data_IF_800133513245
#
_entry.id   IF_800133513245
#
_cell.length_a   1.000
_cell.length_b   1.000
_cell.length_c   1.000
_cell.angle_alpha   90.00
_cell.angle_beta   90.00
_cell.angle_gamma   90.00
#
_symmetry.space_group_name_H-M   'P 1'
#
loop_
_entity.id
_entity.type
_entity.pdbx_description
1 polymer ?
#
# COMPACT_ATOMS: atom_id res chain seq x y z
N UNK A 1 5.97 0.94 41.92
CA UNK A 1 6.47 0.63 40.81
C UNK A 1 6.01 -0.22 39.68
N UNK A 2 4.49 -0.04 39.60
CA UNK A 2 3.97 -1.21 39.20
C UNK A 2 2.83 -0.33 38.55
N UNK A 3 2.38 0.27 38.96
CA UNK A 3 1.58 1.50 37.70
C UNK A 3 2.61 2.23 36.58
N UNK A 4 3.70 2.53 36.38
CA UNK A 4 3.61 2.61 35.45
C UNK A 4 3.64 1.56 34.11
N UNK A 5 4.12 0.39 34.16
CA UNK A 5 3.56 -0.64 32.95
C UNK A 5 2.15 -1.11 33.10
N UNK A 6 1.67 -0.94 33.26
CA UNK A 6 0.15 -0.65 32.96
C UNK A 6 -0.44 0.34 32.19
N UNK A 7 0.24 1.80 31.84
CA UNK A 7 -0.23 2.78 31.61
C UNK A 7 0.86 2.69 29.79
N UNK A 8 1.60 2.15 29.76
CA UNK A 8 2.65 2.05 28.72
C UNK A 8 1.45 0.61 27.84
N UNK A 9 1.77 -0.65 28.71
CA UNK A 9 0.78 -1.54 27.56
C UNK A 9 -0.35 -0.96 27.37
N UNK A 10 -1.40 -0.22 28.13
CA UNK A 10 -2.49 0.28 27.22
C UNK A 10 -2.02 0.86 26.29
N UNK A 11 -1.44 2.21 25.80
CA UNK A 11 -1.06 2.84 24.66
C UNK A 11 -0.28 2.03 23.74
N UNK A 12 0.28 0.76 23.99
CA UNK A 12 0.66 -0.13 22.90
C UNK A 12 -0.45 -0.95 22.13
N UNK A 13 -1.87 -1.06 23.05
CA UNK A 13 -3.00 -1.85 22.40
C UNK A 13 -3.88 -0.96 21.76
N UNK A 14 -3.94 0.66 22.69
CA UNK A 14 -4.51 1.89 21.86
C UNK A 14 -3.67 2.18 19.94
N UNK A 15 -2.40 1.83 19.84
CA UNK A 15 -1.48 2.20 18.92
C UNK A 15 -1.62 1.15 17.57
N UNK A 16 -1.94 -0.15 18.04
CA UNK A 16 -2.12 -1.71 17.54
C UNK A 16 -3.25 -1.36 17.01
N UNK A 17 -4.45 -0.88 17.41
CA UNK A 17 -5.69 -0.58 16.73
C UNK A 17 -5.92 -0.02 15.86
N UNK A 18 -5.37 1.29 16.19
CA UNK A 18 -5.31 2.88 15.52
C UNK A 18 -4.48 2.31 14.01
N UNK A 19 -3.24 1.81 14.04
CA UNK A 19 -2.33 0.71 12.76
C UNK A 19 -3.20 -0.31 12.17
N UNK A 20 -3.87 -1.15 12.61
CA UNK A 20 -5.13 -1.77 11.82
C UNK A 20 -6.03 -1.46 11.52
N UNK A 21 -6.63 -0.40 11.83
CA UNK A 21 -7.87 0.48 10.93
C UNK A 21 -7.38 1.27 10.03
N UNK A 22 -6.32 1.78 10.22
CA UNK A 22 -5.58 2.56 9.51
C UNK A 22 -5.37 1.82 7.71
N UNK A 23 -5.00 0.35 8.20
CA UNK A 23 -4.77 -0.64 7.37
C UNK A 23 -5.80 -0.95 6.27
N UNK A 24 -6.85 -0.93 6.92
CA UNK A 24 -7.91 -1.65 6.94
C UNK A 24 -8.82 -0.38 5.93
N UNK A 25 -8.66 1.14 6.44
CA UNK A 25 -9.04 1.92 5.28
C UNK A 25 -8.38 1.59 4.09
N UNK A 26 -6.71 2.04 4.13
CA UNK A 26 -6.15 1.89 3.41
C UNK A 26 -6.74 0.89 2.02
N UNK A 27 -6.86 -0.49 3.03
CA UNK A 27 -7.18 -1.78 1.88
C UNK A 27 -8.45 -1.59 1.09
N UNK A 28 -9.48 -1.02 1.78
CA UNK A 28 -10.78 -0.97 1.58
C UNK A 28 -11.19 0.38 0.25
N UNK A 29 -10.15 1.33 0.64
CA UNK A 29 -9.80 2.30 0.05
C UNK A 29 -9.50 2.00 -1.54
N UNK A 30 -7.91 1.67 -1.54
CA UNK A 30 -8.11 0.71 -3.02
C UNK A 30 -9.03 -0.02 -3.66
N UNK A 31 -9.30 -1.20 -2.91
CA UNK A 31 -10.16 -2.11 -3.34
C UNK A 31 -11.50 -1.40 -3.88
N UNK A 32 -12.16 -0.36 -3.30
CA UNK A 32 -13.27 0.53 -3.91
C UNK A 32 -12.63 0.86 -5.18
N UNK A 33 -11.67 2.00 -5.44
CA UNK A 33 -11.17 2.73 -6.10
C UNK A 33 -10.75 1.94 -7.71
N UNK A 34 -10.13 0.61 -7.18
CA UNK A 34 -10.17 -0.37 -8.25
C UNK A 34 -12.04 -1.09 -8.92
N UNK A 35 -12.52 -1.01 -7.88
CA UNK A 35 -13.76 -1.64 -8.78
C UNK A 35 -14.47 -0.22 -9.21
N UNK A 36 -15.04 0.76 -8.71
CA UNK A 36 -15.00 2.14 -9.67
C UNK A 36 -14.80 2.09 -10.76
N UNK A 37 -13.02 1.77 -10.83
CA UNK A 37 -12.73 1.75 -12.54
C UNK A 37 -13.52 0.59 -13.07
N UNK A 38 -13.17 -1.07 -13.00
CA UNK A 38 -14.04 -1.84 -13.50
C UNK A 38 -15.41 -1.68 -13.71
N UNK A 39 -15.76 -0.88 -12.92
CA UNK A 39 -17.74 -0.75 -13.24
C UNK A 39 -17.66 0.38 -14.03
N UNK A 40 -16.63 1.45 -14.67
CA UNK A 40 -17.03 1.86 -15.78
C UNK A 40 -16.10 1.93 -16.72
N UNK A 41 -15.00 0.38 -17.11
CA UNK A 41 -14.74 0.26 -17.84
C UNK A 41 -15.20 -0.94 -18.68
N UNK A 42 -15.14 -1.82 -17.76
CA UNK A 42 -16.12 -3.57 -18.00
C UNK A 42 -17.51 -3.22 -17.81
N UNK A 43 -17.91 -2.61 -16.84
CA UNK A 43 -19.44 -2.45 -16.26
C UNK A 43 -20.65 -1.50 -16.94
N UNK A 44 -19.90 -0.29 -17.89
CA UNK A 44 -20.25 0.01 -18.95
C UNK A 44 -21.28 1.46 -17.80
N UNK A 45 -21.17 1.13 -16.43
CA UNK A 45 -22.25 2.06 -15.97
C UNK A 45 -22.11 3.62 -16.03
N UNK A 46 -22.39 4.68 -16.12
CA UNK A 46 -21.91 6.22 -15.70
C UNK A 46 -21.51 6.49 -14.56
N UNK A 47 -20.44 7.38 -14.57
CA UNK A 47 -20.16 7.88 -13.39
C UNK A 47 -20.83 8.31 -12.55
N UNK A 48 -22.28 9.07 -13.21
CA UNK A 48 -23.23 9.10 -12.09
C UNK A 48 -23.69 8.04 -11.55
N UNK A 49 -24.11 6.96 -12.26
CA UNK A 49 -24.80 6.11 -10.95
C UNK A 49 -23.81 5.51 -10.30
N UNK A 50 -22.55 5.30 -10.54
CA UNK A 50 -21.41 4.55 -9.83
C UNK A 50 -21.54 5.69 -8.52
N UNK A 51 -21.22 6.83 -9.01
CA UNK A 51 -21.32 8.11 -8.07
C UNK A 51 -22.40 7.92 -6.84
N UNK A 52 -24.01 7.16 -7.16
CA UNK A 52 -25.23 7.62 -6.32
C UNK A 52 -24.83 5.41 -5.78
N UNK A 53 -24.32 4.73 -6.34
CA UNK A 53 -24.01 3.24 -5.82
C UNK A 53 -22.75 3.45 -4.47
N UNK A 54 -21.95 4.28 -4.82
CA UNK A 54 -20.59 4.40 -3.91
C UNK A 54 -21.09 4.89 -2.73
N UNK A 55 -21.71 6.32 -2.87
CA UNK A 55 -22.29 7.11 -1.58
C UNK A 55 -21.53 7.78 -1.30
N UNK A 56 -20.59 7.71 -1.15
CA UNK A 56 -19.32 8.12 -0.57
C UNK A 56 -18.23 8.66 -1.38
N UNK A 57 -18.36 9.02 -2.90
CA UNK A 57 -17.90 9.36 -3.85
C UNK A 57 -18.90 9.98 -4.67
N UNK A 58 -18.64 11.53 -4.77
CA UNK A 58 -19.59 12.28 -6.11
C UNK A 58 -18.95 12.03 -7.38
N UNK A 59 -20.05 12.11 -8.26
CA UNK A 59 -19.49 12.25 -10.02
C UNK A 59 -18.14 12.71 -10.07
N UNK A 60 -17.67 13.79 -10.02
CA UNK A 60 -16.33 14.68 -10.40
C UNK A 60 -14.99 13.57 -9.44
N UNK A 61 -15.41 13.14 -8.52
CA UNK A 61 -14.82 12.40 -8.09
C UNK A 61 -14.03 10.69 -8.03
N UNK A 62 -15.19 9.90 -8.94
CA UNK A 62 -15.27 9.10 -9.46
C UNK A 62 -14.38 9.41 -10.79
N UNK A 63 -15.20 10.69 -11.15
CA UNK A 63 -14.12 10.75 -12.86
C UNK A 63 -12.44 10.76 -12.15
N UNK A 64 -11.77 11.61 -11.55
CA UNK A 64 -11.03 11.64 -11.46
C UNK A 64 -10.12 10.28 -11.05
N UNK A 65 -11.26 9.75 -10.28
CA UNK A 65 -10.41 7.78 -9.86
C UNK A 65 -10.12 7.18 -11.10
N UNK A 66 -11.24 7.30 -12.10
CA UNK A 66 -11.00 6.68 -13.38
C UNK A 66 -10.14 7.05 -14.44
N UNK A 67 -9.59 8.36 -14.03
CA UNK A 67 -8.87 9.07 -14.84
C UNK A 67 -7.54 8.60 -15.26
N UNK A 68 -7.18 9.03 -13.59
CA UNK A 68 -6.61 8.56 -13.14
C UNK A 68 -5.30 7.35 -13.03
N UNK A 69 -6.33 6.12 -13.20
CA UNK A 69 -6.33 4.78 -13.63
C UNK A 69 -5.88 4.71 -14.97
N UNK A 70 -6.76 5.56 -16.01
CA UNK A 70 -6.33 5.94 -17.25
C UNK A 70 -4.92 6.29 -18.02
N UNK A 71 -4.92 7.56 -16.86
CA UNK A 71 -3.40 7.64 -17.70
C UNK A 71 -2.38 6.87 -17.01
N UNK A 72 -2.37 6.21 -15.71
CA UNK A 72 -1.25 5.22 -15.41
C UNK A 72 -2.23 3.87 -14.66
N UNK A 73 -2.15 2.69 -16.21
CA UNK A 73 -3.02 1.43 -15.78
C UNK A 73 -1.60 0.57 -14.56
N UNK A 74 -0.55 1.28 -14.03
CA UNK A 74 0.41 0.41 -13.46
C UNK A 74 0.26 0.62 -11.88
N UNK A 75 -0.83 1.78 -11.56
CA UNK A 75 -1.45 1.85 -10.37
C UNK A 75 -3.01 0.86 -10.29
N UNK A 76 -3.02 0.25 -11.03
CA UNK A 76 -4.37 -1.03 -10.69
C UNK A 76 -3.76 -1.90 -10.19
N UNK A 77 -1.99 -2.77 -9.88
CA UNK A 77 -0.85 -3.36 -9.90
C UNK A 77 -1.07 -3.59 -8.47
N UNK A 78 -1.62 -4.60 -7.95
CA UNK A 78 -0.76 -4.72 -6.42
C UNK A 78 0.87 -4.45 -5.87
N UNK A 79 0.89 -3.59 -4.95
CA UNK A 79 2.28 -3.23 -4.16
C UNK A 79 2.72 -4.18 -3.29
N UNK A 80 4.06 -3.87 -3.03
CA UNK A 80 4.45 -4.41 -1.99
C UNK A 80 4.03 -3.73 -0.48
N UNK A 81 3.59 -2.22 -0.30
CA UNK A 81 3.24 -2.18 1.05
C UNK A 81 1.25 -2.26 1.12
N UNK A 82 0.20 -2.55 0.14
CA UNK A 82 -0.46 -3.16 -0.01
C UNK A 82 -0.76 -4.49 0.86
N UNK A 83 0.35 -5.28 0.60
CA UNK A 83 0.47 -6.47 1.02
C UNK A 83 0.90 -6.45 2.77
N UNK A 84 1.21 -5.93 3.12
CA UNK A 84 2.13 -5.50 4.91
C UNK A 84 0.95 -4.82 4.72
N UNK A 85 0.05 -3.82 4.47
CA UNK A 85 -1.31 -3.83 4.69
C UNK A 85 -2.49 -4.49 5.20
N UNK A 86 -2.28 -5.79 4.07
CA UNK A 86 -3.87 -6.71 4.13
C UNK A 86 -2.60 -7.59 6.09
N UNK A 87 -1.67 -7.77 6.10
CA UNK A 87 -1.55 -8.63 7.08
C UNK A 87 -1.54 -7.31 8.30
N UNK A 88 -0.74 -6.19 8.55
CA UNK A 88 -1.46 -5.11 9.19
C UNK A 88 -3.11 -5.24 10.09
N UNK A 89 -3.88 -5.10 9.02
CA UNK A 89 -5.26 -5.58 8.79
C UNK A 89 -5.68 -6.94 9.30
N UNK A 90 -4.65 -7.60 9.47
CA UNK A 90 -5.83 -9.24 9.96
C UNK A 90 -6.09 -10.09 8.57
N UNK A 91 -5.71 -9.50 7.32
CA UNK A 91 -6.62 -9.80 6.21
C UNK A 91 -5.80 -11.30 5.56
N UNK A 92 -4.40 -10.92 5.62
CA UNK A 92 -3.53 -12.33 5.27
C UNK A 92 -2.62 -12.60 6.64
N UNK A 93 -1.93 -13.65 7.19
CA UNK A 93 -1.37 -14.19 7.77
C UNK A 93 0.34 -13.67 7.18
N UNK A 94 1.23 -13.61 8.42
CA UNK A 94 2.85 -13.44 8.47
C UNK A 94 3.29 -13.66 6.68
N UNK A 95 3.07 -15.39 7.09
CA UNK A 95 3.81 -16.60 5.83
C UNK A 95 3.07 -16.26 4.60
N UNK A 96 1.83 -15.93 4.24
CA UNK A 96 1.21 -15.62 3.37
C UNK A 96 2.10 -14.22 2.54
N UNK A 97 2.11 -13.11 3.30
CA UNK A 97 2.87 -12.02 3.38
C UNK A 97 4.47 -12.14 2.43
N UNK A 98 4.97 -12.91 3.38
CA UNK A 98 6.16 -12.99 2.88
C UNK A 98 6.77 -14.13 1.98
N UNK A 99 5.83 -14.79 1.78
CA UNK A 99 6.10 -15.67 0.71
C UNK A 99 6.05 -14.82 -0.46
N UNK A 100 4.91 -13.63 -1.06
CA UNK A 100 4.70 -13.13 -2.01
C UNK A 100 5.58 -11.86 -2.03
N UNK A 101 6.25 -11.48 -1.26
CA UNK A 101 6.99 -10.36 -0.82
C UNK A 101 8.39 -10.90 -1.14
N UNK A 102 8.63 -12.51 -1.18
CA UNK A 102 10.14 -13.11 -1.57
C UNK A 102 10.01 -12.98 -3.07
N UNK A 103 8.81 -13.65 -3.43
CA UNK A 103 8.59 -13.50 -4.91
C UNK A 103 8.56 -12.48 -5.60
N UNK A 104 8.55 -11.49 -4.89
CA UNK A 104 8.65 -9.79 -5.71
C UNK A 104 10.06 -9.68 -6.45
N UNK A 105 9.64 -8.91 -7.80
CA UNK A 105 10.69 -8.17 -8.29
C UNK A 105 10.53 -6.89 -7.92
N UNK A 106 12.03 -6.31 -7.35
CA UNK A 106 11.54 -5.04 -6.63
C UNK A 106 12.35 -3.97 -7.96
N UNK A 107 11.58 -3.06 -8.07
CA UNK A 107 12.56 -1.72 -8.57
C UNK A 107 12.85 -0.94 -7.20
N UNK A 108 14.20 -0.14 -7.61
CA UNK A 108 14.61 0.37 -6.59
C UNK A 108 14.58 1.94 -7.30
N UNK A 109 14.09 3.08 -6.24
CA UNK A 109 14.40 4.71 -6.52
C UNK A 109 15.27 5.00 -7.02
N UNK A 110 15.09 6.34 -7.56
CA UNK A 110 16.38 6.84 -8.23
C UNK A 110 16.09 8.47 -8.76
N UNK A 111 17.06 9.07 -8.41
CA UNK A 111 17.37 10.35 -9.43
C UNK A 111 16.32 10.22 -10.75
N UNK A 112 15.59 11.29 -10.97
CA UNK A 112 14.79 11.12 -12.27
C UNK A 112 15.69 12.24 -13.43
N UNK A 113 15.63 11.52 -14.55
CA UNK A 113 16.57 12.18 -15.19
C UNK A 113 16.09 12.99 -16.87
N UNK A 114 15.92 13.68 -16.78
CA UNK A 114 15.52 14.54 -17.86
C UNK A 114 16.71 14.81 -18.90
N UNK A 115 16.36 14.53 -20.28
CA UNK A 115 17.38 14.62 -21.23
C UNK A 115 19.14 14.79 -20.81
N UNK A 116 19.14 13.47 -19.82
CA UNK A 116 20.35 12.80 -19.29
C UNK A 116 20.82 13.33 -18.19
N UNK A 117 20.28 14.14 -17.62
CA UNK A 117 20.76 15.31 -16.93
C UNK A 117 19.87 14.50 -15.18
N UNK A 118 20.71 14.44 -14.18
CA UNK A 118 20.23 14.40 -12.91
C UNK A 118 19.12 15.70 -12.60
N UNK A 119 18.11 15.57 -12.20
CA UNK A 119 16.73 16.30 -11.81
C UNK A 119 17.21 16.59 -10.09
N UNK A 120 16.49 17.37 -9.40
CA UNK A 120 16.48 16.72 -7.64
C UNK A 120 15.81 16.41 -7.41
N UNK A 121 14.68 15.91 -8.28
CA UNK A 121 13.71 14.89 -7.58
C UNK A 121 13.60 13.54 -7.67
N UNK A 122 13.79 12.82 -6.42
CA UNK A 122 13.87 11.37 -6.62
C UNK A 122 12.40 10.48 -6.89
N UNK A 123 12.89 9.60 -7.71
CA UNK A 123 11.40 8.76 -8.00
C UNK A 123 11.67 7.69 -7.24
N UNK A 124 10.63 7.51 -5.80
CA UNK A 124 10.66 6.19 -5.64
C UNK A 124 9.47 5.17 -6.07
N UNK A 125 10.56 4.05 -5.61
CA UNK A 125 9.96 2.88 -6.16
C UNK A 125 9.04 1.34 -5.11
N UNK A 126 9.27 0.41 -5.53
CA UNK A 126 8.85 -0.93 -5.09
C UNK A 126 9.52 -1.27 -3.80
N UNK A 127 10.64 -1.09 -3.44
CA UNK A 127 11.29 -1.03 -2.37
C UNK A 127 11.82 -0.26 -1.32
N UNK A 128 11.65 1.27 -1.76
CA UNK A 128 11.05 2.03 -0.83
C UNK A 128 9.70 1.98 0.49
N UNK A 129 8.70 0.88 -0.52
CA UNK A 129 7.99 0.93 0.37
C UNK A 129 8.20 -0.34 1.26
N UNK A 130 9.14 -1.21 0.95
CA UNK A 130 9.68 -1.48 2.22
C UNK A 130 10.28 -1.19 3.12
N UNK A 131 11.54 -0.36 2.85
CA UNK A 131 11.92 0.44 3.90
C UNK A 131 11.36 1.42 4.65
N UNK A 132 9.86 2.16 3.83
CA UNK A 132 9.30 2.62 4.71
C UNK A 132 8.16 2.10 5.50
N UNK A 133 8.35 0.82 5.28
CA UNK A 133 6.99 -0.56 6.33
C UNK A 133 8.19 -0.88 7.28
N UNK A 134 9.62 -0.82 7.33
CA UNK A 134 10.31 -1.39 8.14
C UNK A 134 10.49 -0.13 9.02
N UNK A 135 10.89 1.16 8.64
CA UNK A 135 11.26 2.02 9.33
C UNK A 135 9.78 2.63 10.33
N UNK A 136 8.73 2.08 10.30
CA UNK A 136 7.41 2.56 10.58
C UNK A 136 6.66 1.65 11.55
N UNK A 137 8.13 0.13 12.02
CA UNK A 137 7.99 -1.18 12.69
C UNK A 137 6.43 -1.83 12.18
N UNK A 138 6.51 -1.77 10.67
CA UNK A 138 5.32 -2.56 10.47
C UNK A 138 5.88 -3.89 9.16
N UNK A 139 7.40 -4.02 9.59
CA UNK A 139 7.84 -5.16 9.49
C UNK A 139 8.87 -5.12 10.34
N UNK A 140 9.41 -6.79 11.10
CA UNK A 140 10.11 -6.95 12.04
C UNK A 140 11.51 -7.01 11.33
N UNK A 141 12.74 -6.97 12.40
CA UNK A 141 14.24 -6.70 11.85
C UNK A 141 14.41 -8.12 10.82
N UNK A 142 13.74 -9.83 11.69
CA UNK A 142 14.07 -10.47 10.66
C UNK A 142 13.73 -10.83 9.19
N UNK A 143 11.90 -10.44 9.17
CA UNK A 143 11.14 -9.94 7.91
C UNK A 143 12.43 -8.83 7.06
N UNK A 144 12.29 -7.93 7.02
CA UNK A 144 13.27 -6.99 6.59
C UNK A 144 14.79 -7.76 6.24
N UNK A 145 15.55 -8.28 7.12
CA UNK A 145 16.57 -9.06 6.91
C UNK A 145 16.47 -10.13 5.71
N UNK A 146 15.44 -11.04 5.82
CA UNK A 146 14.98 -11.44 4.51
C UNK A 146 15.09 -11.39 3.80
N UNK A 147 13.96 -10.55 3.27
CA UNK A 147 13.69 -9.52 1.92
C UNK A 147 14.93 -9.35 1.72
N UNK A 148 15.91 -8.36 2.13
CA UNK A 148 17.41 -7.46 1.86
C UNK A 148 18.43 -8.68 1.39
N UNK A 149 18.51 -9.36 2.16
CA UNK A 149 19.26 -10.98 1.60
C UNK A 149 18.63 -12.01 0.37
N UNK A 150 17.22 -12.12 0.13
CA UNK A 150 16.96 -12.60 -1.23
C UNK A 150 17.09 -11.78 -2.54
N UNK A 151 17.34 -10.24 -2.25
CA UNK A 151 17.20 -9.60 -3.11
C UNK A 151 19.07 -9.32 -3.50
N UNK A 152 19.91 -9.49 -2.45
CA UNK A 152 21.20 -9.22 -2.46
C UNK A 152 21.67 -10.45 -3.17
N UNK A 153 21.69 -11.29 -2.56
CA UNK A 153 21.83 -12.78 -3.73
C UNK A 153 21.44 -13.21 -4.69
N UNK A 154 20.23 -12.46 -4.99
CA UNK A 154 19.11 -13.25 -5.98
C UNK A 154 19.33 -11.78 -7.08
N UNK A 155 20.20 -12.02 -8.08
CA UNK A 155 20.63 -11.71 -9.42
C UNK A 155 20.74 -13.55 -10.26
#
# INVERSE_FOLDING_TARGET
>A
MMSINVAEEGKGEVKKRLATNAALLRTYKRHLERSIYEAATRGGLSQREISDLVGSHSQPTVQRIVRRFTDDPNQLDERPAELIDLRTAGLIDTDTMMKRLLEWKYSFGGVARVGGVATDAYMSRDWDEIEMAFYRGLLTDDEFKRLAHRHLTGA
#
